data_IF_802209032752
#
_entry.id   IF_802209032752
#
_cell.length_a   1.000
_cell.length_b   1.000
_cell.length_c   1.000
_cell.angle_alpha   90.00
_cell.angle_beta   90.00
_cell.angle_gamma   90.00
#
_symmetry.space_group_name_H-M   'P 1'
#
loop_
_entity.id
_entity.type
_entity.pdbx_description
1 polymer ?
#
# COMPACT_ATOMS: atom_id res chain seq x y z
N UNK A 1 45.22 -28.77 -0.49
CA UNK A 1 44.69 -28.18 -1.02
C UNK A 1 43.16 -28.01 -1.43
N UNK A 2 42.29 -28.05 -0.80
CA UNK A 2 40.65 -28.43 -0.58
C UNK A 2 40.26 -27.37 -1.36
N UNK A 3 39.79 -27.13 -2.82
CA UNK A 3 39.03 -26.77 -3.82
C UNK A 3 37.61 -26.20 -3.17
N UNK A 4 37.46 -24.69 -3.19
CA UNK A 4 35.84 -24.19 -2.52
C UNK A 4 35.31 -23.78 -3.78
N UNK A 5 34.69 -24.81 -4.38
CA UNK A 5 33.11 -24.85 -5.12
C UNK A 5 32.56 -23.52 -4.87
N UNK A 6 32.35 -22.07 -4.69
CA UNK A 6 31.56 -21.34 -4.44
C UNK A 6 30.50 -21.69 -5.58
N UNK A 7 29.12 -22.51 -5.14
CA UNK A 7 27.56 -22.38 -5.85
C UNK A 7 27.60 -21.47 -5.50
N UNK A 8 27.22 -20.18 -6.87
CA UNK A 8 26.56 -18.85 -6.80
C UNK A 8 25.22 -19.33 -7.56
N UNK A 9 23.88 -19.21 -6.63
CA UNK A 9 23.10 -19.43 -6.83
C UNK A 9 22.55 -18.35 -7.99
N UNK A 10 21.76 -18.67 -9.11
CA UNK A 10 21.14 -17.59 -9.93
C UNK A 10 20.23 -17.04 -9.55
N UNK A 11 20.64 -15.78 -9.41
CA UNK A 11 19.76 -14.58 -9.35
C UNK A 11 18.79 -14.32 -10.23
N UNK A 12 17.33 -14.92 -9.91
CA UNK A 12 16.16 -14.41 -10.54
C UNK A 12 15.67 -12.84 -10.80
N UNK A 13 16.13 -13.04 -11.68
CA UNK A 13 16.10 -11.62 -12.79
C UNK A 13 14.66 -11.01 -12.87
N UNK A 14 13.73 -10.59 -12.03
CA UNK A 14 12.23 -10.17 -11.78
C UNK A 14 11.88 -10.10 -13.81
N UNK A 15 10.76 -10.55 -14.26
CA UNK A 15 10.64 -10.29 -15.56
C UNK A 15 8.85 -9.80 -15.39
N UNK A 16 9.05 -8.43 -15.66
CA UNK A 16 7.87 -7.79 -15.80
C UNK A 16 7.08 -7.98 -16.77
N UNK A 17 6.00 -8.02 -17.26
CA UNK A 17 5.53 -7.67 -18.36
C UNK A 17 6.10 -6.73 -19.27
N UNK A 18 5.98 -6.92 -20.35
CA UNK A 18 6.25 -6.02 -21.68
C UNK A 18 5.22 -4.70 -21.80
N UNK A 19 5.54 -3.90 -21.54
CA UNK A 19 4.50 -2.82 -21.85
C UNK A 19 4.26 -2.89 -23.10
N UNK A 20 2.96 -3.44 -23.59
CA UNK A 20 2.38 -3.25 -25.29
C UNK A 20 0.59 -2.47 -25.15
N UNK A 21 0.97 -1.28 -24.77
CA UNK A 21 -0.50 -0.60 -24.43
C UNK A 21 -0.63 0.07 -22.97
N UNK A 22 -1.56 0.85 -23.48
CA UNK A 22 -2.01 1.58 -21.94
C UNK A 22 -2.82 0.11 -21.06
N UNK A 23 -3.06 -0.58 -21.53
CA UNK A 23 -3.93 -1.99 -20.96
C UNK A 23 -3.12 -3.18 -21.04
N UNK A 24 -2.56 -3.35 -20.02
CA UNK A 24 -1.53 -5.08 -20.03
C UNK A 24 -2.47 -5.97 -19.24
N UNK A 25 -3.12 -6.89 -20.17
CA UNK A 25 -3.99 -7.58 -19.13
C UNK A 25 -3.50 -8.96 -19.31
N UNK A 26 -2.33 -9.21 -18.28
CA UNK A 26 -1.76 -10.80 -18.28
C UNK A 26 -2.99 -11.35 -17.82
N UNK A 27 -3.38 -11.24 -16.75
CA UNK A 27 -4.49 -12.04 -16.18
C UNK A 27 -5.98 -12.58 -16.51
N UNK A 28 -5.51 -11.92 -17.94
CA UNK A 28 -7.20 -12.02 -19.04
C UNK A 28 -8.91 -11.62 -17.99
N UNK A 29 -8.77 -10.15 -17.27
CA UNK A 29 -9.55 -9.89 -16.21
C UNK A 29 -10.88 -9.12 -17.08
N UNK A 30 -9.95 -8.64 -18.48
CA UNK A 30 -11.30 -7.27 -19.28
C UNK A 30 -11.57 -8.33 -20.77
N UNK A 31 -12.17 -7.99 -21.10
CA UNK A 31 -13.43 -8.35 -22.21
C UNK A 31 -12.30 -7.47 -23.59
N UNK A 32 -12.22 -7.71 -24.70
CA UNK A 32 -11.56 -7.11 -25.57
C UNK A 32 -12.32 -5.71 -25.80
N UNK A 33 -13.38 -5.67 -25.57
CA UNK A 33 -14.18 -3.98 -25.83
C UNK A 33 -13.58 -3.07 -24.82
N UNK A 34 -13.64 -4.03 -23.08
CA UNK A 34 -13.25 -3.38 -22.43
C UNK A 34 -11.84 -2.95 -22.06
N UNK A 35 -11.01 -3.57 -22.49
CA UNK A 35 -9.76 -3.47 -23.13
C UNK A 35 -9.60 -1.93 -23.86
N UNK A 36 -10.84 -2.11 -25.22
CA UNK A 36 -10.96 -0.99 -25.95
C UNK A 36 -11.13 0.01 -25.35
N UNK A 37 -12.02 0.05 -24.78
CA UNK A 37 -12.89 1.27 -24.03
C UNK A 37 -11.42 2.05 -22.93
N UNK A 38 -10.69 1.60 -22.56
CA UNK A 38 -9.83 1.49 -21.40
C UNK A 38 -8.77 2.45 -22.15
N UNK A 39 -8.49 1.75 -23.29
CA UNK A 39 -7.46 2.84 -23.95
C UNK A 39 -7.70 3.76 -24.67
N UNK A 40 -8.93 3.91 -24.93
CA UNK A 40 -9.30 4.92 -25.26
C UNK A 40 -9.28 5.93 -24.07
N UNK A 41 -9.83 5.72 -23.40
CA UNK A 41 -10.21 6.68 -22.32
C UNK A 41 -8.53 6.92 -21.88
N UNK A 42 -7.88 6.41 -21.55
CA UNK A 42 -6.10 6.63 -21.04
C UNK A 42 -5.64 7.34 -22.35
N UNK A 43 -5.84 7.25 -23.36
CA UNK A 43 -5.59 8.07 -24.56
C UNK A 43 -5.98 9.44 -24.70
N UNK A 44 -7.05 9.50 -24.26
CA UNK A 44 -7.97 10.81 -24.05
C UNK A 44 -7.05 11.86 -22.89
N UNK A 45 -6.92 11.04 -22.00
CA UNK A 45 -6.64 11.45 -20.55
C UNK A 45 -5.09 12.30 -21.21
N UNK A 46 -4.55 11.65 -21.77
CA UNK A 46 -2.79 12.06 -22.01
C UNK A 46 -3.09 13.15 -23.38
N UNK A 47 -3.92 13.05 -24.00
CA UNK A 47 -3.86 13.60 -25.15
C UNK A 47 -4.57 15.37 -24.56
N UNK A 48 -5.27 15.41 -23.58
CA UNK A 48 -6.24 16.38 -22.56
C UNK A 48 -5.00 17.07 -21.49
N UNK A 49 -4.14 16.04 -21.28
CA UNK A 49 -3.79 16.48 -19.98
C UNK A 49 -2.07 16.31 -19.86
N UNK A 50 -1.60 15.93 -20.74
CA UNK A 50 -0.19 14.96 -20.80
C UNK A 50 0.17 14.14 -19.80
N UNK A 51 -1.02 13.33 -19.24
CA UNK A 51 -0.58 12.76 -18.28
C UNK A 51 -1.08 11.38 -18.56
N UNK A 52 0.23 9.98 -17.90
CA UNK A 52 -0.19 9.08 -18.17
C UNK A 52 -0.85 8.27 -17.30
N UNK A 53 -1.77 7.45 -17.83
CA UNK A 53 -2.51 6.19 -16.69
C UNK A 53 -2.22 4.74 -17.33
N UNK A 54 -1.65 3.92 -17.01
CA UNK A 54 -2.24 2.55 -17.00
C UNK A 54 -2.28 1.58 -16.52
N UNK A 55 -3.39 0.69 -17.04
CA UNK A 55 -4.38 -0.65 -16.58
C UNK A 55 -2.88 -1.67 -16.36
N UNK A 56 -2.55 -2.53 -14.94
CA UNK A 56 -1.96 -3.78 -15.49
C UNK A 56 -2.78 -5.12 -14.86
N UNK A 57 -3.04 -5.44 -15.41
CA UNK A 57 -3.30 -6.63 -14.53
C UNK A 57 -2.34 -7.91 -14.50
N UNK A 58 -1.71 -8.64 -13.61
CA UNK A 58 -0.78 -9.78 -13.25
C UNK A 58 -1.45 -10.89 -12.45
N UNK A 59 -0.39 -12.19 -13.31
CA UNK A 59 -1.07 -13.43 -13.08
C UNK A 59 -0.45 -13.55 -11.25
N UNK A 60 0.94 -12.87 -11.17
CA UNK A 60 1.49 -13.21 -9.96
C UNK A 60 2.20 -12.20 -9.78
N UNK A 61 2.64 -11.49 -8.24
CA UNK A 61 3.59 -10.86 -7.39
C UNK A 61 4.89 -11.68 -7.34
N UNK A 62 5.05 -12.90 -7.86
CA UNK A 62 6.12 -13.63 -7.60
C UNK A 62 6.95 -13.22 -6.57
N UNK A 63 5.93 -13.50 -5.41
CA UNK A 63 6.53 -13.45 -3.75
C UNK A 63 6.47 -12.12 -3.47
N UNK A 64 6.16 -11.23 -3.50
CA UNK A 64 6.61 -9.56 -3.05
C UNK A 64 5.15 -9.10 -2.73
N UNK A 65 5.72 -7.99 -2.11
CA UNK A 65 4.47 -7.22 -2.01
C UNK A 65 3.81 -6.50 -2.94
N UNK A 66 2.77 -5.97 -3.13
CA UNK A 66 2.05 -5.13 -4.09
C UNK A 66 2.59 -4.29 -4.42
N UNK A 67 2.99 -3.62 -2.98
CA UNK A 67 3.91 -2.25 -3.17
C UNK A 67 5.24 -2.12 -3.82
N UNK A 68 6.02 -3.07 -3.41
CA UNK A 68 7.20 -3.40 -4.25
C UNK A 68 7.56 -3.86 -5.85
N UNK A 69 6.46 -4.47 -5.54
CA UNK A 69 6.45 -4.86 -7.38
C UNK A 69 5.51 -3.80 -7.99
N UNK A 70 4.69 -3.37 -7.49
CA UNK A 70 3.71 -1.83 -8.37
C UNK A 70 5.20 -0.77 -8.67
N UNK A 71 5.73 -0.18 -7.64
CA UNK A 71 7.06 1.00 -7.73
C UNK A 71 8.10 0.09 -8.44
N UNK A 72 8.31 -1.20 -8.47
CA UNK A 72 9.54 -1.63 -9.45
C UNK A 72 9.21 -1.49 -11.30
N UNK A 73 7.71 -2.50 -11.23
CA UNK A 73 6.94 -2.08 -12.47
C UNK A 73 6.92 -0.40 -12.89
N UNK A 74 6.61 0.36 -11.99
CA UNK A 74 6.10 1.54 -12.22
C UNK A 74 7.87 2.20 -13.24
N UNK A 75 8.87 2.10 -12.23
CA UNK A 75 9.95 2.20 -12.83
C UNK A 75 10.48 1.51 -14.12
N UNK A 76 10.07 0.61 -14.19
CA UNK A 76 10.66 -0.88 -15.44
C UNK A 76 10.23 0.21 -16.71
N UNK A 77 8.78 0.38 -16.47
CA UNK A 77 7.88 1.00 -17.95
C UNK A 77 8.11 2.37 -18.04
N UNK A 78 8.84 3.13 -16.94
CA UNK A 78 8.77 4.78 -16.92
C UNK A 78 7.37 5.40 -17.04
N UNK A 79 6.48 4.93 -16.76
CA UNK A 79 5.20 5.64 -17.27
C UNK A 79 5.15 7.50 -16.28
N UNK A 80 4.81 8.56 -17.53
CA UNK A 80 4.65 9.56 -16.98
C UNK A 80 5.84 10.28 -17.80
N UNK A 81 5.62 11.59 -18.06
CA UNK A 81 6.72 12.41 -18.52
C UNK A 81 7.96 12.44 -17.56
N UNK A 82 9.15 12.60 -18.48
CA UNK A 82 10.08 12.65 -17.26
C UNK A 82 10.84 13.86 -16.58
N UNK A 83 10.31 14.88 -16.91
CA UNK A 83 10.49 16.15 -15.77
C UNK A 83 8.65 15.90 -15.42
N UNK A 84 8.09 15.71 -15.45
CA UNK A 84 6.78 15.55 -14.46
C UNK A 84 6.74 14.40 -13.44
N UNK A 85 6.97 13.56 -13.97
CA UNK A 85 6.57 12.03 -12.98
C UNK A 85 5.07 11.69 -12.54
N UNK A 86 3.94 12.46 -13.36
CA UNK A 86 2.75 12.32 -13.57
C UNK A 86 2.39 11.05 -14.01
N UNK A 87 2.98 10.26 -13.97
CA UNK A 87 2.07 8.73 -14.83
C UNK A 87 1.19 8.35 -13.05
N UNK A 88 1.06 7.46 -13.28
CA UNK A 88 -0.07 6.30 -12.48
C UNK A 88 -0.49 4.92 -13.14
N UNK A 89 -0.62 4.01 -12.27
CA UNK A 89 -0.59 2.81 -12.71
C UNK A 89 -2.13 1.90 -11.65
N UNK A 90 -2.79 1.36 -12.41
CA UNK A 90 -3.92 0.73 -11.48
C UNK A 90 -3.25 -0.74 -11.47
N UNK A 91 -2.98 -1.44 -10.79
CA UNK A 91 -2.41 -2.70 -10.67
C UNK A 91 -3.62 -3.51 -10.09
N UNK A 92 -3.62 -4.87 -10.86
CA UNK A 92 -4.54 -6.03 -9.95
C UNK A 92 -3.58 -7.29 -10.05
N UNK A 93 -3.97 -8.09 -8.82
CA UNK A 93 -2.96 -9.17 -8.60
C UNK A 93 -4.31 -10.14 -8.45
N UNK A 94 -5.10 -10.81 -9.33
CA UNK A 94 -5.86 -11.75 -8.78
C UNK A 94 -6.11 -12.68 -8.11
N UNK A 95 -4.75 -13.58 -8.23
CA UNK A 95 -4.21 -14.75 -7.64
C UNK A 95 -4.15 -14.15 -5.94
N UNK A 96 -3.34 -13.23 -5.78
CA UNK A 96 -3.39 -12.59 -4.30
C UNK A 96 -4.44 -11.71 -3.22
N UNK A 97 -5.08 -11.71 -4.66
CA UNK A 97 -6.61 -10.66 -4.38
C UNK A 97 -5.87 -9.32 -3.53
N UNK A 98 -5.26 -8.79 -4.47
CA UNK A 98 -4.68 -7.56 -4.53
C UNK A 98 -4.76 -6.29 -5.49
N UNK A 99 -5.05 -5.46 -5.24
CA UNK A 99 -4.81 -4.29 -5.82
C UNK A 99 -3.83 -3.34 -5.36
N UNK A 100 -3.51 -2.19 -6.61
CA UNK A 100 -2.43 -1.10 -6.09
C UNK A 100 -3.37 0.33 -7.14
N UNK A 101 -3.32 1.66 -6.46
CA UNK A 101 -2.89 2.77 -7.29
C UNK A 101 -1.78 2.53 -7.25
N UNK A 102 -0.21 2.74 -7.89
CA UNK A 102 0.68 3.57 -7.93
C UNK A 102 0.65 4.63 -8.41
N UNK A 103 1.12 5.86 -7.64
CA UNK A 103 1.84 6.96 -8.49
C UNK A 103 2.65 7.65 -8.39
N UNK A 104 3.36 8.36 -10.07
CA UNK A 104 4.91 9.24 -10.04
C UNK A 104 4.22 9.97 -9.04
N UNK A 105 5.85 10.66 -8.61
CA UNK A 105 6.26 12.08 -7.94
C UNK A 105 5.28 13.23 -7.81
N UNK A 106 4.83 13.40 -9.27
CA UNK A 106 4.77 14.80 -9.99
C UNK A 106 2.84 14.32 -9.73
N UNK A 107 2.29 13.04 -9.97
CA UNK A 107 0.51 12.95 -9.95
C UNK A 107 0.16 12.47 -8.82
N UNK A 108 1.05 12.51 -7.27
CA UNK A 108 0.20 13.27 -6.18
C UNK A 108 -0.23 14.42 -5.93
N UNK A 109 -0.10 15.59 -6.92
CA UNK A 109 -0.68 16.45 -6.58
C UNK A 109 -2.51 16.26 -6.72
N UNK A 110 -2.57 15.79 -8.11
CA UNK A 110 -3.93 15.05 -8.28
C UNK A 110 -4.50 13.89 -7.47
N UNK A 111 -3.52 12.63 -7.15
CA UNK A 111 -3.93 11.90 -6.40
C UNK A 111 -2.47 11.57 -5.53
N UNK A 112 -3.23 11.48 -4.70
CA UNK A 112 -2.59 11.21 -3.14
C UNK A 112 -2.90 9.57 -2.39
N UNK A 113 -2.27 9.64 -2.12
CA UNK A 113 -2.64 8.02 -1.09
C UNK A 113 -4.14 8.17 -0.38
N UNK A 114 -4.69 9.43 0.22
CA UNK A 114 -5.69 9.32 0.17
C UNK A 114 -6.80 8.81 -0.73
N UNK A 115 -6.88 10.00 -1.30
CA UNK A 115 -7.77 9.76 -2.87
C UNK A 115 -7.81 8.63 -3.01
N UNK A 116 -6.42 8.24 -3.33
CA UNK A 116 -6.47 6.42 -4.03
C UNK A 116 -6.47 5.49 -3.26
N UNK A 117 -6.66 5.46 -1.76
CA UNK A 117 -7.20 4.82 -0.84
C UNK A 117 -8.74 4.93 -0.48
N UNK A 118 -9.61 5.84 -1.15
CA UNK A 118 -10.96 6.81 -1.32
C UNK A 118 -11.48 5.74 -2.80
N UNK A 119 -10.77 5.99 -3.57
CA UNK A 119 -11.34 5.06 -4.84
C UNK A 119 -11.16 3.55 -4.81
N UNK A 120 -10.50 2.91 -4.19
CA UNK A 120 -10.04 1.53 -4.17
C UNK A 120 -10.83 1.00 -2.94
N UNK A 121 -11.50 1.76 -2.13
CA UNK A 121 -12.36 1.64 -1.37
C UNK A 121 -13.65 1.46 -1.41
N UNK A 122 -14.29 2.80 -1.91
CA UNK A 122 -15.35 2.81 -3.12
C UNK A 122 -15.84 2.27 -3.87
N UNK A 123 -15.14 2.55 -5.18
CA UNK A 123 -14.87 2.15 -6.33
C UNK A 123 -14.59 0.56 -7.08
N UNK A 124 -13.41 0.29 -6.06
CA UNK A 124 -12.73 -1.20 -6.63
C UNK A 124 -13.24 -2.21 -5.77
N UNK A 125 -12.95 -2.04 -4.13
CA UNK A 125 -13.10 -3.29 -3.64
C UNK A 125 -14.77 -3.83 -3.33
N UNK A 126 -15.43 -2.98 -3.52
CA UNK A 126 -17.23 -3.72 -3.21
C UNK A 126 -17.31 -4.35 -4.87
N UNK A 127 -17.14 -4.10 -5.79
CA UNK A 127 -16.98 -4.98 -6.93
C UNK A 127 -16.37 -6.33 -6.95
N UNK A 128 -14.69 -6.24 -6.64
CA UNK A 128 -14.08 -7.00 -6.59
C UNK A 128 -14.57 -8.58 -5.23
N UNK A 129 -15.58 -7.85 -4.06
CA UNK A 129 -15.66 -8.81 -3.18
C UNK A 129 -16.82 -9.60 -3.92
N UNK A 130 -17.92 -9.13 -4.90
CA UNK A 130 -19.11 -9.36 -5.56
C UNK A 130 -18.38 -10.39 -6.50
N UNK A 131 -17.58 -10.42 -6.56
CA UNK A 131 -16.90 -11.21 -8.15
C UNK A 131 -16.75 -10.29 -9.51
N UNK A 132 -17.13 -9.38 -9.39
CA UNK A 132 -17.13 -8.71 -10.69
C UNK A 132 -15.29 -7.76 -11.03
N UNK A 133 -14.76 -8.23 -11.36
CA UNK A 133 -13.41 -7.57 -11.41
C UNK A 133 -13.40 -6.78 -12.66
N UNK A 134 -13.72 -7.01 -13.76
CA UNK A 134 -13.52 -6.34 -14.79
C UNK A 134 -14.85 -4.51 -14.55
N UNK A 135 -15.56 -4.89 -13.84
CA UNK A 135 -16.49 -3.75 -13.17
C UNK A 135 -15.17 -2.83 -12.62
N UNK A 136 -14.89 -3.83 -11.05
CA UNK A 136 -14.00 -3.12 -10.54
C UNK A 136 -12.84 -2.48 -11.21
N UNK A 137 -12.34 -2.76 -12.19
CA UNK A 137 -11.15 -2.14 -12.99
C UNK A 137 -11.51 -0.77 -13.59
N UNK A 138 -12.54 -0.89 -14.67
CA UNK A 138 -13.54 -0.41 -15.32
C UNK A 138 -13.85 0.96 -14.52
N UNK A 139 -14.85 0.95 -13.21
CA UNK A 139 -14.92 1.61 -12.14
C UNK A 139 -13.64 2.18 -11.49
N UNK A 140 -13.04 2.11 -10.90
CA UNK A 140 -11.78 2.03 -10.46
C UNK A 140 -10.83 3.35 -11.58
N UNK A 141 -11.07 3.05 -12.88
CA UNK A 141 -9.68 3.68 -14.17
C UNK A 141 -10.93 4.80 -14.42
N UNK A 142 -12.16 4.52 -14.49
CA UNK A 142 -13.13 6.08 -14.49
C UNK A 142 -13.01 7.17 -13.30
N UNK A 143 -12.65 6.39 -12.20
CA UNK A 143 -12.54 7.89 -10.99
C UNK A 143 -10.67 7.93 -10.56
N UNK A 144 -10.14 7.04 -11.48
CA UNK A 144 -8.26 7.80 -11.71
C UNK A 144 -8.74 8.88 -12.59
N UNK A 145 -9.15 8.43 -13.96
CA UNK A 145 -8.88 9.64 -14.93
C UNK A 145 -9.89 11.02 -14.84
N UNK A 146 -11.15 10.67 -14.28
CA UNK A 146 -11.74 11.91 -13.24
C UNK A 146 -10.83 12.37 -12.69
N UNK A 147 -10.27 12.10 -11.56
CA UNK A 147 -9.49 12.72 -10.87
C UNK A 147 -8.45 13.52 -11.71
N UNK A 148 -7.57 13.02 -12.61
CA UNK A 148 -6.50 12.92 -13.20
C UNK A 148 -7.09 14.58 -14.39
N UNK A 149 -8.07 14.38 -14.73
CA UNK A 149 -8.40 15.48 -15.24
C UNK A 149 -8.85 16.97 -15.41
N UNK A 150 -8.99 16.73 -13.49
CA UNK A 150 -9.47 18.00 -12.73
C UNK A 150 -8.40 19.02 -13.03
N UNK A 151 -8.89 20.63 -13.13
CA UNK A 151 -7.70 21.35 -12.92
C UNK A 151 -7.42 21.50 -11.68
N UNK A 152 -5.66 21.63 -11.40
CA UNK A 152 -5.18 21.62 -9.98
C UNK A 152 -6.19 22.06 -8.92
N UNK A 153 -6.48 23.15 -8.99
CA UNK A 153 -7.02 23.99 -7.46
C UNK A 153 -8.62 22.57 -7.12
N UNK A 154 -9.18 22.13 -8.25
CA UNK A 154 -10.09 21.23 -7.93
C UNK A 154 -10.08 20.02 -7.57
N UNK A 155 -8.80 19.02 -8.12
CA UNK A 155 -7.83 18.14 -7.92
C UNK A 155 -7.45 18.46 -5.80
N UNK A 156 -7.10 19.40 -5.69
CA UNK A 156 -6.92 19.70 -4.49
C UNK A 156 -7.56 20.08 -3.77
N UNK A 157 -8.82 20.33 -3.71
CA UNK A 157 -9.88 20.23 -2.62
C UNK A 157 -10.24 19.15 -2.61
N UNK A 158 -10.61 18.40 -3.54
CA UNK A 158 -10.46 16.47 -3.79
C UNK A 158 -10.02 16.15 -2.81
N UNK A 159 -8.75 16.20 -2.85
CA UNK A 159 -7.26 15.78 -1.57
C UNK A 159 -7.54 15.97 -0.57
N UNK A 160 -7.60 17.40 -0.13
CA UNK A 160 -8.01 17.83 1.56
C UNK A 160 -9.58 16.80 2.00
N UNK A 161 -9.87 16.93 1.25
CA UNK A 161 -11.49 16.33 2.09
C UNK A 161 -11.20 14.98 2.30
N UNK A 162 -10.39 14.56 1.32
CA UNK A 162 -9.99 12.75 1.02
C UNK A 162 -8.86 12.58 2.14
N UNK A 163 -7.96 13.53 2.83
CA UNK A 163 -7.04 14.02 3.89
C UNK A 163 -7.60 13.88 5.47
N UNK A 164 -8.67 14.68 5.15
CA UNK A 164 -9.43 15.21 6.26
C UNK A 164 -10.58 13.61 6.88
N UNK A 165 -10.69 13.07 5.79
CA UNK A 165 -12.15 11.50 5.84
C UNK A 165 -10.92 10.78 6.66
N UNK A 166 -9.60 10.84 5.93
CA UNK A 166 -8.86 9.57 6.75
C UNK A 166 -8.37 10.25 8.32
N UNK A 167 -8.27 11.11 8.38
CA UNK A 167 -7.72 11.65 9.95
C UNK A 167 -9.16 11.56 10.77
N UNK A 168 -9.76 11.74 10.28
CA UNK A 168 -11.17 12.00 11.29
C UNK A 168 -11.95 10.34 11.16
N UNK A 169 -11.24 9.08 10.07
CA UNK A 169 -11.37 7.84 10.55
C UNK A 169 -10.27 7.39 11.40
N UNK A 170 -8.93 7.79 11.80
CA UNK A 170 -8.16 7.16 12.50
C UNK A 170 -8.23 7.56 13.79
N UNK A 171 -8.80 9.10 14.08
CA UNK A 171 -9.23 9.71 14.76
C UNK A 171 -10.34 9.02 15.75
N UNK A 172 -11.33 8.57 15.30
CA UNK A 172 -12.78 7.85 15.68
C UNK A 172 -12.52 5.95 15.99
N UNK A 173 -11.61 5.56 15.20
CA UNK A 173 -11.15 4.15 15.81
C UNK A 173 -10.67 4.27 17.41
N UNK A 174 -11.48 3.89 18.41
CA UNK A 174 -11.82 3.67 19.94
C UNK A 174 -10.46 2.24 19.76
N UNK A 175 -9.77 3.16 20.25
CA UNK A 175 -8.52 1.81 20.54
C UNK A 175 -9.16 1.04 21.31
N UNK A 176 -8.63 -0.59 20.93
CA UNK A 176 -9.15 -1.26 21.95
C UNK A 176 -8.64 -1.53 23.27
N UNK A 177 -7.91 -0.74 23.28
CA UNK A 177 -6.56 -0.45 24.11
C UNK A 177 -7.12 0.02 25.27
N UNK A 178 -7.57 0.68 25.15
CA UNK A 178 -8.46 1.53 26.66
C UNK A 178 -9.69 0.96 27.10
N UNK A 179 -10.57 0.31 26.34
CA UNK A 179 -11.52 -0.27 26.70
C UNK A 179 -10.65 -1.69 27.08
N UNK A 180 -10.00 -2.20 27.00
CA UNK A 180 -9.54 -3.37 27.85
C UNK A 180 -8.45 -2.90 28.84
N UNK A 181 -8.28 -2.11 28.88
CA UNK A 181 -7.49 -1.74 30.02
C UNK A 181 -8.06 -1.19 31.03
N UNK A 182 -9.40 -0.81 30.86
CA UNK A 182 -10.33 -0.70 31.72
C UNK A 182 -10.75 -1.17 32.44
N UNK A 183 -11.35 -2.64 31.24
CA UNK A 183 -11.99 -3.66 31.97
C UNK A 183 -10.85 -4.67 32.46
N UNK A 184 -9.51 -4.68 31.99
CA UNK A 184 -8.51 -5.13 33.20
C UNK A 184 -9.34 -4.88 34.78
N UNK A 185 -8.87 -3.35 34.79
CA UNK A 185 -8.76 -2.54 36.17
C UNK A 185 -9.94 -2.79 36.85
N UNK A 186 -11.28 -2.50 36.27
CA UNK A 186 -13.01 -3.44 36.65
C UNK A 186 -12.70 -4.50 37.10
N UNK A 187 -12.15 -5.64 36.16
CA UNK A 187 -12.14 -7.20 36.61
C UNK A 187 -10.76 -7.09 38.26
N UNK A 188 -10.12 -6.35 37.90
CA UNK A 188 -9.01 -6.55 38.97
C UNK A 188 -9.46 -6.23 40.38
N UNK A 189 -10.51 -4.91 40.24
CA UNK A 189 -10.86 -4.20 41.64
C UNK A 189 -11.93 -5.36 41.81
N UNK A 190 -12.78 -5.80 40.86
CA UNK A 190 -14.09 -6.99 41.62
C UNK A 190 -13.36 -8.33 41.99
N UNK A 191 -12.03 -8.44 41.52
CA UNK A 191 -11.46 -9.44 42.18
C UNK A 191 -10.70 -9.21 43.55
N UNK A 192 -10.60 -8.51 43.97
CA UNK A 192 -9.79 -7.81 44.91
C UNK A 192 -11.58 -7.38 46.14
N UNK A 193 -12.59 -7.18 45.67
CA UNK A 193 -13.65 -7.44 46.88
C UNK A 193 -13.97 -8.44 47.00
N UNK A 194 -14.02 -9.74 45.90
CA UNK A 194 -14.58 -10.83 46.12
C UNK A 194 -13.69 -11.62 46.83
N UNK A 195 -12.13 -11.34 46.78
CA UNK A 195 -11.43 -12.22 47.84
C UNK A 195 -11.84 -11.72 49.43
N UNK A 196 -11.89 -10.24 49.60
CA UNK A 196 -12.53 -10.14 50.83
C UNK A 196 -13.85 -10.55 51.27
N UNK A 197 -14.78 -11.17 50.59
CA UNK A 197 -15.89 -11.62 51.06
C UNK A 197 -15.89 -12.93 51.31
N UNK A 198 -14.81 -13.33 50.99
CA UNK A 198 -14.40 -14.97 51.32
C UNK A 198 -13.23 -14.89 53.08
N UNK A 199 -13.64 -13.94 53.38
CA UNK A 199 -12.95 -14.18 54.92
C UNK A 199 -13.05 -15.26 55.95
N UNK A 200 -13.03 -16.60 55.74
CA UNK A 200 -13.62 -17.37 57.17
C UNK A 200 -12.00 -17.88 57.59
N UNK A 201 -12.09 -17.11 59.05
CA UNK A 201 -10.84 -17.61 59.69
C UNK A 201 -10.50 -18.80 59.80
N UNK A 202 -8.80 -18.94 59.29
CA UNK A 202 -7.89 -20.02 59.86
C UNK A 202 -6.86 -19.65 60.06
N UNK A 203 -6.12 -19.48 61.32
CA UNK A 203 -4.88 -19.40 61.78
C UNK A 203 -4.08 -20.71 61.56
N UNK A 204 -3.04 -20.25 60.83
CA UNK A 204 -1.66 -20.76 60.83
C UNK A 204 -0.69 -19.90 60.34
N UNK A 205 0.54 -19.84 61.12
CA UNK A 205 1.73 -18.93 60.68
C UNK A 205 2.14 -19.89 59.43
N UNK A 206 3.02 -19.54 58.25
CA UNK A 206 3.55 -19.43 57.73
C UNK A 206 4.37 -18.60 57.04
N UNK A 207 5.86 -18.20 56.77
CA UNK A 207 6.77 -17.58 56.27
C UNK A 207 6.91 -17.33 54.61
N UNK A 208 5.97 -16.82 53.98
CA UNK A 208 6.01 -16.73 52.35
C UNK A 208 6.94 -15.58 52.04
N UNK A 209 7.76 -15.54 51.59
CA UNK A 209 8.39 -14.68 51.03
C UNK A 209 7.35 -13.91 49.82
N UNK A 210 6.46 -13.11 50.28
CA UNK A 210 5.62 -12.79 49.07
C UNK A 210 6.70 -12.09 47.94
N UNK A 211 6.81 -11.81 46.43
CA UNK A 211 6.95 -10.94 45.70
C UNK A 211 6.15 -9.38 46.12
N UNK A 212 7.09 -8.92 46.45
CA UNK A 212 6.47 -7.37 46.36
C UNK A 212 5.40 -6.89 45.14
N UNK A 213 4.23 -6.53 45.04
CA UNK A 213 3.66 -5.86 44.13
C UNK A 213 4.40 -4.68 43.26
N UNK A 214 5.50 -4.03 43.96
CA UNK A 214 6.43 -2.99 43.63
C UNK A 214 6.94 -3.87 42.06
N UNK A 215 7.82 -4.85 42.66
CA UNK A 215 8.67 -5.43 41.69
C UNK A 215 7.94 -5.89 40.46
N UNK A 216 6.60 -6.19 40.44
CA UNK A 216 6.11 -6.65 38.86
C UNK A 216 5.68 -5.17 38.46
N UNK A 217 5.39 -4.37 39.10
CA UNK A 217 4.95 -2.96 38.52
C UNK A 217 6.44 -1.86 38.06
N UNK A 218 7.43 -2.56 38.40
CA UNK A 218 8.99 -1.87 38.06
C UNK A 218 9.45 -2.85 36.74
N UNK A 219 8.98 -3.85 36.79
CA UNK A 219 9.26 -5.13 35.56
C UNK A 219 8.47 -4.48 34.17
N UNK A 220 7.26 -4.22 34.86
CA UNK A 220 5.99 -3.66 33.32
C UNK A 220 6.75 -2.39 33.27
N UNK A 221 7.10 -1.79 33.59
CA UNK A 221 7.53 0.28 33.02
C UNK A 221 8.65 -0.60 32.25
N UNK A 222 10.27 -1.12 32.73
CA UNK A 222 11.12 -1.74 32.10
C UNK A 222 11.29 -2.19 31.08
N UNK A 223 9.81 -3.31 30.71
CA UNK A 223 9.60 -3.52 29.36
C UNK A 223 8.86 -2.59 28.18
N UNK A 224 8.26 -1.27 28.84
CA UNK A 224 7.43 -0.59 28.00
C UNK A 224 8.85 0.85 27.72
N UNK A 225 9.75 0.84 28.41
CA UNK A 225 10.70 1.52 28.22
C UNK A 225 11.51 0.61 27.12
N UNK A 226 11.59 -1.09 26.47
CA UNK A 226 12.32 -1.44 25.68
C UNK A 226 11.82 -1.38 24.27
N UNK A 227 10.49 -1.18 24.43
CA UNK A 227 9.99 -0.63 23.31
C UNK A 227 9.98 0.32 22.88
N UNK A 228 10.54 1.63 23.03
CA UNK A 228 10.58 2.69 22.75
C UNK A 228 12.03 3.30 22.15
N UNK A 229 12.82 2.05 21.79
CA UNK A 229 14.63 2.28 21.68
C UNK A 229 14.83 2.01 20.44
N UNK A 230 14.21 1.73 19.09
CA UNK A 230 14.77 1.78 17.87
C UNK A 230 13.62 2.66 16.74
N UNK A 231 14.62 4.12 16.88
CA UNK A 231 14.16 5.10 16.05
C UNK A 231 15.78 5.28 15.20
N UNK A 232 15.96 5.60 14.43
CA UNK A 232 16.81 6.03 13.92
C UNK A 232 18.15 5.43 13.27
N UNK A 233 18.01 4.79 11.97
CA UNK A 233 19.42 4.65 11.13
C UNK A 233 19.16 5.42 10.08
N UNK A 234 19.65 6.85 9.95
CA UNK A 234 19.84 7.79 8.98
C UNK A 234 21.47 7.06 8.28
N UNK A 235 21.39 7.33 6.92
CA UNK A 235 22.55 6.51 6.26
C UNK A 235 22.14 6.86 4.81
N UNK A 236 22.56 7.67 4.25
CA UNK A 236 22.95 8.45 2.81
C UNK A 236 23.33 8.38 1.77
N UNK A 237 23.16 7.40 0.57
CA UNK A 237 24.40 6.91 0.22
C UNK A 237 23.54 7.00 -1.15
N UNK A 238 23.87 8.42 -2.20
CA UNK A 238 23.61 8.30 -3.33
C UNK A 238 24.59 7.60 -4.44
N UNK A 239 23.73 6.73 -5.52
CA UNK A 239 24.93 6.27 -6.27
C UNK A 239 24.13 6.53 -7.69
N UNK A 240 24.42 8.19 -8.19
CA UNK A 240 24.05 7.95 -9.89
C UNK A 240 24.82 6.49 -10.61
N UNK A 241 24.24 6.06 -11.94
CA UNK A 241 24.74 5.19 -12.68
C UNK A 241 23.13 5.32 -13.66
N UNK A 242 23.79 6.68 -14.36
CA UNK A 242 22.89 6.48 -15.75
C UNK A 242 23.67 5.71 -16.47
N UNK A 243 22.51 4.80 -17.30
CA UNK A 243 22.79 3.94 -18.73
C UNK A 243 21.86 4.30 -19.35
N UNK A 244 22.36 5.17 -20.40
CA UNK A 244 21.40 5.60 -21.80
C UNK A 244 21.54 4.23 -22.60
N UNK A 245 20.57 4.03 -23.10
CA UNK A 245 20.25 2.78 -24.21
C UNK A 245 18.67 2.66 -25.29
N UNK A 246 18.62 3.39 -26.16
CA UNK A 246 19.21 2.83 -27.52
C UNK A 246 17.98 2.71 -28.02
N UNK A 247 17.59 3.64 -28.96
CA UNK A 247 16.44 3.20 -29.87
C UNK A 247 15.93 1.88 -30.36
N UNK A 248 15.04 1.97 -30.47
CA UNK A 248 14.05 0.45 -31.30
C UNK A 248 13.02 0.96 -31.65
N UNK A 249 12.85 1.56 -33.14
CA UNK A 249 11.68 1.96 -33.78
C UNK A 249 10.38 1.14 -33.82
N UNK A 250 9.35 1.17 -33.95
CA UNK A 250 8.61 -0.04 -34.13
C UNK A 250 7.41 0.71 -33.97
N UNK A 251 6.40 0.96 -35.07
CA UNK A 251 4.95 0.95 -35.27
C UNK A 251 4.43 1.42 -34.16
N UNK A 252 3.72 2.52 -34.03
CA UNK A 252 2.45 3.16 -33.13
C UNK A 252 2.56 2.41 -31.36
N UNK A 253 3.46 1.80 -31.04
CA UNK A 253 3.32 1.25 -29.23
C UNK A 253 2.79 2.21 -28.57
N UNK A 254 2.16 2.01 -27.35
CA UNK A 254 2.69 2.91 -26.25
C UNK A 254 3.83 2.86 -25.51
N UNK A 255 4.50 3.61 -25.38
CA UNK A 255 6.31 4.16 -24.48
C UNK A 255 5.77 4.89 -23.05
N UNK A 256 6.58 4.49 -22.32
CA UNK A 256 6.66 4.88 -21.01
C UNK A 256 7.28 6.39 -21.07
N UNK A 257 7.26 7.52 -20.71
CA UNK A 257 7.54 8.58 -21.22
C UNK A 257 8.84 9.49 -19.74
N UNK A 258 9.35 8.49 -19.26
CA UNK A 258 10.53 8.31 -18.65
C UNK A 258 10.05 8.42 -17.18
N UNK A 259 9.09 8.73 -17.04
CA UNK A 259 8.62 9.24 -15.27
C UNK A 259 9.37 8.11 -14.30
N UNK A 260 9.54 8.62 -13.14
CA UNK A 260 10.17 7.78 -11.97
C UNK A 260 8.74 7.68 -10.99
N UNK A 261 8.82 7.14 -10.54
CA UNK A 261 8.02 6.42 -9.14
C UNK A 261 8.57 6.49 -8.00
N UNK A 262 8.59 6.64 -6.78
CA UNK A 262 8.47 6.99 -5.60
C UNK A 262 7.87 5.84 -4.67
N UNK A 263 7.01 4.85 -4.97
CA UNK A 263 6.09 4.38 -4.00
C UNK A 263 4.93 4.77 -3.10
N UNK A 264 4.63 5.76 -3.71
CA UNK A 264 3.20 6.27 -3.59
C UNK A 264 2.05 5.78 -3.90
N UNK A 265 0.97 6.28 -3.65
CA UNK A 265 -0.40 5.21 -4.23
C UNK A 265 -0.83 4.74 -2.69
N UNK A 266 -1.77 4.06 -3.01
CA UNK A 266 -2.95 3.22 -2.10
C UNK A 266 -3.11 1.92 -2.49
N UNK A 267 -2.78 0.49 -1.20
CA UNK A 267 -3.23 -0.81 -1.98
C UNK A 267 -4.72 -1.02 -0.95
N UNK A 268 -5.13 -2.10 -1.56
CA UNK A 268 -6.47 -2.90 -0.75
C UNK A 268 -6.31 -4.35 -1.34
N UNK A 269 -6.66 -5.07 -0.40
CA UNK A 269 -7.25 -6.65 -0.64
C UNK A 269 -8.79 -6.60 -0.52
N UNK A 270 -9.47 -8.04 -1.20
CA UNK A 270 -10.43 -8.38 -1.25
C UNK A 270 -10.86 -10.39 -1.08
#
# INVERSE_FOLDING_TARGET
MTLLLLFAAPASAQTFPQLTGRVVDQANLLRPEQRIDLESKSAALEAQTGRQFVIATVKSLEGRTIEDYGYRLGRAWGIGEEAKDDGVILLVAPNEKKVRIETGYGARVFLTDAVSSVIIRNAILPKFKAGDMAGGIMAGADEIIKQMSLPADQAQRNVQQAEQAQQARRDSSPGIIPVVFWAMIVGFVLLSFARRASGRRYRSAARSSGISPWVILWGLNELSRASRGRGSWGGGGGWGGGWGGGGGGGFGGFSGGGGSFGGGGASGSW
#
